data_IF_024363223870
#
_entry.id   IF_024363223870
#
_cell.length_a   1.000
_cell.length_b   1.000
_cell.length_c   1.000
_cell.angle_alpha   90.00
_cell.angle_beta   90.00
_cell.angle_gamma   90.00
#
_symmetry.space_group_name_H-M   'P 1'
#
loop_
_entity.id
_entity.type
_entity.pdbx_description
1 polymer ?
#
# COMPACT_ATOMS: atom_id res chain seq x y z
N UNK A 1 -10.59 6.57 -15.27
CA UNK A 1 -10.31 4.95 -15.00
C UNK A 1 -9.90 4.62 -13.77
N UNK A 2 -9.85 4.19 -12.58
CA UNK A 2 -8.99 3.49 -11.71
C UNK A 2 -8.54 2.20 -11.81
N UNK A 3 -6.75 1.87 -11.82
CA UNK A 3 -6.26 1.17 -12.41
C UNK A 3 -5.59 0.37 -11.13
N UNK A 4 -5.64 -0.93 -10.86
CA UNK A 4 -5.33 -1.90 -9.70
C UNK A 4 -3.95 -2.32 -10.38
N UNK A 5 -2.68 -1.97 -10.22
CA UNK A 5 -1.25 -2.40 -9.95
C UNK A 5 -1.23 -3.66 -9.25
N UNK A 6 -0.76 -5.05 -9.60
CA UNK A 6 -0.32 -6.21 -8.79
C UNK A 6 1.24 -6.79 -9.12
N UNK A 7 1.57 -7.56 -8.59
CA UNK A 7 2.92 -8.85 -9.05
C UNK A 7 1.88 -9.76 -9.36
N UNK A 8 2.35 -11.10 -10.32
CA UNK A 8 1.88 -11.97 -10.48
C UNK A 8 1.82 -13.31 -9.87
N UNK A 9 1.73 -12.94 -8.99
CA UNK A 9 1.27 -13.81 -7.60
C UNK A 9 -0.47 -14.61 -7.82
N UNK A 10 -0.01 -15.75 -7.65
CA UNK A 10 -0.89 -16.78 -7.50
C UNK A 10 -2.48 -16.17 -7.06
N UNK A 11 -2.61 -15.20 -5.96
CA UNK A 11 -3.93 -14.69 -5.65
C UNK A 11 -4.17 -13.43 -6.43
N UNK A 12 -3.44 -12.77 -6.38
CA UNK A 12 -3.97 -11.76 -8.05
C UNK A 12 -4.55 -12.17 -9.34
N UNK A 13 -3.88 -13.40 -9.36
CA UNK A 13 -3.90 -14.06 -11.19
C UNK A 13 -5.20 -15.05 -10.75
N UNK A 14 -6.06 -15.33 -9.81
CA UNK A 14 -6.97 -16.14 -9.28
C UNK A 14 -8.10 -15.50 -9.93
N UNK A 15 -8.95 -16.32 -10.73
CA UNK A 15 -10.50 -15.93 -11.09
C UNK A 15 -11.41 -15.28 -10.11
N UNK A 16 -11.02 -16.01 -8.78
CA UNK A 16 -12.17 -15.31 -7.97
C UNK A 16 -11.60 -13.79 -7.59
N UNK A 17 -10.68 -13.49 -7.47
CA UNK A 17 -10.04 -11.98 -7.33
C UNK A 17 -9.87 -11.01 -8.69
N UNK A 18 -9.73 -11.71 -9.74
CA UNK A 18 -10.16 -10.76 -11.12
C UNK A 18 -11.99 -10.36 -11.04
N UNK A 19 -12.50 -11.38 -11.17
CA UNK A 19 -13.95 -11.11 -10.70
C UNK A 19 -14.35 -10.03 -10.12
N UNK A 20 -13.90 -10.31 -8.62
CA UNK A 20 -13.99 -9.34 -7.59
C UNK A 20 -13.51 -8.00 -7.97
N UNK A 21 -12.46 -7.77 -8.56
CA UNK A 21 -11.55 -6.37 -9.43
C UNK A 21 -13.03 -5.59 -10.47
N UNK A 22 -13.15 -6.72 -11.45
CA UNK A 22 -14.08 -6.60 -11.86
C UNK A 22 -15.49 -5.94 -11.63
N UNK A 23 -15.60 -6.89 -10.56
CA UNK A 23 -17.28 -6.31 -9.96
C UNK A 23 -17.40 -4.50 -9.83
N UNK A 24 -15.81 -4.43 -8.96
CA UNK A 24 -15.91 -3.11 -8.76
C UNK A 24 -15.53 -1.77 -10.04
N UNK A 25 -15.83 -2.33 -10.87
CA UNK A 25 -15.11 -1.18 -12.10
C UNK A 25 -14.04 -1.04 -12.66
N UNK A 26 -13.06 -1.92 -11.78
CA UNK A 26 -11.48 -1.30 -11.57
C UNK A 26 -11.15 -2.16 -13.09
N UNK A 27 -9.66 -1.58 -13.38
CA UNK A 27 -9.48 -2.59 -14.33
C UNK A 27 -7.89 -3.22 -13.49
N UNK A 28 -7.48 -4.30 -13.49
CA UNK A 28 -6.75 -4.82 -13.23
C UNK A 28 -5.18 -5.08 -14.30
N UNK A 29 -3.98 -3.92 -13.49
CA UNK A 29 -2.45 -4.69 -14.47
C UNK A 29 -1.43 -5.62 -13.64
N UNK A 30 -0.80 -6.27 -14.41
CA UNK A 30 -0.03 -7.16 -13.99
C UNK A 30 1.58 -6.50 -14.34
N UNK A 31 2.60 -6.69 -13.40
CA UNK A 31 3.57 -5.54 -13.42
C UNK A 31 4.39 -6.97 -14.97
N UNK A 32 5.26 -6.72 -15.29
CA UNK A 32 5.98 -7.21 -16.56
C UNK A 32 6.50 -8.62 -15.73
N UNK A 33 6.72 -9.20 -15.93
CA UNK A 33 7.82 -10.47 -15.12
C UNK A 33 9.27 -10.03 -15.30
N UNK A 34 9.81 -10.39 -14.01
CA UNK A 34 11.04 -9.85 -14.11
C UNK A 34 11.24 -8.58 -13.99
N UNK A 35 10.48 -7.73 -13.47
CA UNK A 35 10.28 -6.10 -13.63
C UNK A 35 9.90 -5.72 -12.10
N UNK A 36 10.65 -6.48 -10.95
CA UNK A 36 10.08 -5.80 -9.62
C UNK A 36 10.00 -4.06 -9.30
N UNK A 37 10.85 -3.41 -9.91
CA UNK A 37 10.84 -2.47 -9.98
C UNK A 37 9.48 -1.53 -10.43
N UNK A 38 8.44 -2.20 -11.25
CA UNK A 38 7.36 -1.59 -11.32
C UNK A 38 6.23 -1.51 -10.04
N UNK A 39 6.70 -2.43 -9.17
CA UNK A 39 5.85 -2.66 -7.91
C UNK A 39 6.66 -1.51 -6.88
N UNK A 40 7.90 -0.89 -6.90
CA UNK A 40 8.62 -0.32 -6.13
C UNK A 40 7.79 0.21 -5.36
N UNK A 41 6.61 1.35 -5.59
CA UNK A 41 6.04 1.91 -4.73
C UNK A 41 5.76 1.39 -3.57
N UNK A 42 4.89 0.25 -3.66
CA UNK A 42 4.44 -0.26 -2.52
C UNK A 42 5.27 -1.38 -1.85
N UNK A 43 6.46 -1.70 -2.16
CA UNK A 43 7.61 -2.38 -1.57
C UNK A 43 7.75 -1.39 -0.46
N UNK A 44 8.23 -0.36 -1.73
CA UNK A 44 8.67 1.27 -0.45
C UNK A 44 7.95 1.35 1.04
N UNK A 45 6.74 0.86 0.74
CA UNK A 45 5.62 1.74 1.37
C UNK A 45 5.65 0.47 2.76
N UNK A 46 5.70 -0.70 2.29
CA UNK A 46 5.51 -1.81 3.34
C UNK A 46 7.38 -2.05 3.74
N UNK A 47 8.17 -1.64 2.98
CA UNK A 47 9.47 -1.73 3.75
C UNK A 47 9.78 -0.47 4.42
N UNK A 48 9.39 0.70 4.56
CA UNK A 48 8.96 1.42 5.29
C UNK A 48 8.24 1.13 7.04
N UNK A 49 7.27 0.67 6.51
CA UNK A 49 6.06 0.17 7.31
C UNK A 49 7.13 -1.01 8.45
N UNK A 50 7.19 -1.79 8.11
CA UNK A 50 7.88 -3.00 8.65
C UNK A 50 8.84 -2.52 9.79
N UNK A 51 10.07 -1.07 8.93
CA UNK A 51 11.01 -1.09 9.54
C UNK A 51 11.03 0.03 10.74
N UNK A 52 9.98 0.71 10.62
CA UNK A 52 9.57 1.96 11.64
C UNK A 52 8.31 1.56 12.14
N UNK A 53 7.72 0.51 12.22
CA UNK A 53 6.91 0.11 12.88
C UNK A 53 6.47 -1.30 13.43
N UNK A 54 6.73 -2.21 12.23
CA UNK A 54 6.45 -4.01 12.49
C UNK A 54 7.75 -4.41 13.09
N UNK A 55 8.70 -4.64 13.01
CA UNK A 55 10.10 -4.71 13.40
C UNK A 55 10.80 -4.23 15.26
N UNK A 56 9.68 -2.75 15.21
CA UNK A 56 9.81 -2.18 16.35
C UNK A 56 9.20 -2.66 17.85
N UNK A 57 7.82 -3.55 17.21
CA UNK A 57 7.15 -3.63 18.37
C UNK A 57 7.00 -5.50 18.26
N UNK A 58 6.94 -5.96 19.81
CA UNK A 58 6.51 -7.25 20.05
C UNK A 58 5.03 -7.10 20.47
N UNK A 59 3.95 -8.08 19.49
CA UNK A 59 2.50 -7.74 19.09
C UNK A 59 2.02 -9.38 19.86
N UNK A 60 1.68 -9.16 21.53
CA UNK A 60 0.67 -9.61 22.07
C UNK A 60 -0.74 -10.44 21.68
N UNK A 61 -1.21 -10.13 20.45
CA UNK A 61 -2.42 -10.44 20.33
C UNK A 61 -2.53 -9.69 18.71
N UNK A 62 -3.34 -10.12 17.66
CA UNK A 62 -3.81 -9.41 16.56
C UNK A 62 -4.59 -8.04 16.81
N UNK A 63 -5.55 -7.71 17.54
CA UNK A 63 -5.72 -7.27 17.79
C UNK A 63 -4.94 -5.71 18.16
N UNK A 64 -3.62 -5.50 19.20
CA UNK A 64 -2.77 -4.67 19.57
C UNK A 64 -1.67 -4.40 18.21
N UNK A 65 -1.77 -6.23 17.36
CA UNK A 65 -1.08 -5.31 15.91
C UNK A 65 -1.87 -4.69 15.10
N UNK A 66 -3.03 -4.96 15.15
CA UNK A 66 -4.15 -4.30 14.09
C UNK A 66 -3.94 -2.69 14.99
N UNK A 67 -4.11 -2.51 15.98
CA UNK A 67 -4.25 -1.24 16.66
C UNK A 67 -2.61 0.21 16.63
N UNK A 68 -1.58 -1.00 16.61
CA UNK A 68 -0.57 -0.31 15.96
C UNK A 68 0.18 -0.03 14.70
N UNK A 69 -0.41 -0.75 14.16
CA UNK A 69 -0.27 -0.95 12.84
C UNK A 69 -1.13 0.54 11.67
N UNK A 70 -2.98 0.16 12.00
CA UNK A 70 -3.98 1.56 12.26
C UNK A 70 -2.87 2.73 12.27
N UNK A 71 -2.57 2.58 13.41
CA UNK A 71 -2.02 3.99 14.17
C UNK A 71 -1.09 4.62 13.31
N UNK A 72 0.06 4.03 13.40
CA UNK A 72 1.49 4.00 12.12
C UNK A 72 0.63 4.59 10.86
N UNK A 73 -0.47 3.93 10.66
CA UNK A 73 -0.79 4.26 8.98
C UNK A 73 -1.50 5.91 8.85
N UNK A 74 -2.14 5.66 10.48
CA UNK A 74 -2.34 7.56 10.14
C UNK A 74 -1.33 8.04 10.18
N UNK A 75 -0.50 7.80 10.97
CA UNK A 75 0.27 8.99 11.39
C UNK A 75 1.43 8.96 9.96
N UNK A 76 1.52 7.97 8.98
CA UNK A 76 2.14 8.01 7.89
C UNK A 76 1.26 8.97 7.04
N UNK A 77 0.20 8.90 6.65
CA UNK A 77 -1.05 9.36 5.87
C UNK A 77 -1.06 10.96 6.48
N UNK A 78 -1.25 11.06 7.21
CA UNK A 78 -1.90 12.72 7.64
C UNK A 78 -1.09 13.89 8.32
N UNK A 79 0.43 12.71 9.15
CA UNK A 79 0.95 13.44 9.87
C UNK A 79 2.48 13.57 9.07
N UNK A 80 3.11 12.96 8.49
CA UNK A 80 4.54 12.45 8.03
C UNK A 80 4.37 13.21 6.55
N UNK A 81 5.61 14.61 6.74
CA UNK A 81 6.14 14.99 5.68
C UNK A 81 6.69 14.39 5.06
N UNK A 82 6.83 14.57 3.54
CA UNK A 82 7.17 13.50 2.57
C UNK A 82 8.14 14.51 1.57
N UNK A 83 9.56 14.73 1.34
CA UNK A 83 10.36 15.40 0.79
C UNK A 83 9.77 15.38 -0.80
N UNK A 84 9.75 13.92 -1.19
CA UNK A 84 8.93 13.83 -2.49
C UNK A 84 8.06 14.94 -2.75
N UNK A 85 7.28 15.09 -1.79
CA UNK A 85 6.13 15.55 -2.01
C UNK A 85 6.09 16.72 -1.52
N UNK A 86 7.59 17.61 -1.55
CA UNK A 86 7.43 19.27 -1.39
C UNK A 86 7.21 19.62 0.11
N UNK A 87 7.33 18.39 1.14
CA UNK A 87 7.05 18.34 2.46
C UNK A 87 5.46 18.36 3.02
N UNK A 88 4.54 18.08 1.88
CA UNK A 88 3.41 17.59 2.36
C UNK A 88 2.91 16.19 2.80
N UNK A 89 2.35 15.63 3.41
CA UNK A 89 1.62 14.30 3.96
C UNK A 89 1.05 14.04 2.36
N UNK A 90 0.96 12.06 2.61
CA UNK A 90 0.09 11.54 1.21
C UNK A 90 -1.35 12.31 1.37
N UNK A 91 -1.92 12.43 2.38
CA UNK A 91 -3.17 12.89 2.36
C UNK A 91 -3.49 14.00 2.11
N UNK A 92 -2.74 14.95 2.63
CA UNK A 92 -2.35 16.66 1.68
C UNK A 92 -2.51 16.57 0.18
N UNK A 93 -1.12 15.92 -0.35
CA UNK A 93 -1.15 15.67 -1.59
C UNK A 93 -1.88 14.75 -2.70
N UNK A 94 -2.79 14.18 -2.25
CA UNK A 94 -4.11 12.88 -2.56
C UNK A 94 -4.95 14.40 -3.06
N UNK A 95 -5.56 15.46 -1.77
CA UNK A 95 -6.50 15.99 -2.01
C UNK A 95 -6.05 17.31 -2.78
N UNK A 96 -4.79 17.87 -2.93
CA UNK A 96 -4.32 18.71 -4.20
C UNK A 96 -4.55 18.22 -5.57
N UNK A 97 -4.54 16.54 -5.90
CA UNK A 97 -4.15 15.87 -6.81
C UNK A 97 -5.89 15.16 -7.10
N UNK A 98 -6.87 15.77 -6.56
CA UNK A 98 -8.32 14.59 -6.92
C UNK A 98 -8.91 16.09 -7.39
#
# INVERSE_FOLDING_TARGET
PFLLRSDNGLVFTSRSYTALVRGYGLRQEFITPHCPQQNGMVERVIRTLKEQCAHRHRFETIQHASRVVGDWIRFYNHRRPHQALGMKTPAEAFALAA
#
